data_IF_492598588284
#
_entry.id   IF_492598588284
#
_cell.length_a   1.000
_cell.length_b   1.000
_cell.length_c   1.000
_cell.angle_alpha   90.00
_cell.angle_beta   90.00
_cell.angle_gamma   90.00
#
_symmetry.space_group_name_H-M   'P 1'
#
loop_
_entity.id
_entity.type
_entity.pdbx_description
1 polymer ?
#
# COMPACT_ATOMS: atom_id res chain seq x y z
N UNK A 1 12.97 17.85 9.22
CA UNK A 1 13.60 19.14 9.08
C UNK A 1 13.10 20.05 7.97
N UNK A 2 13.06 19.61 7.08
CA UNK A 2 12.84 21.14 5.20
C UNK A 2 11.31 21.39 6.01
N UNK A 3 10.34 20.53 6.38
CA UNK A 3 8.83 20.80 6.69
C UNK A 3 8.13 21.04 7.87
N UNK A 4 9.39 20.60 8.86
CA UNK A 4 8.64 20.54 10.37
C UNK A 4 9.12 21.78 11.01
N UNK A 5 8.28 22.40 11.65
CA UNK A 5 8.24 23.22 12.80
C UNK A 5 8.76 23.14 14.37
N UNK A 6 8.48 21.74 14.61
CA UNK A 6 8.50 21.28 15.94
C UNK A 6 9.48 20.64 15.76
N UNK A 7 10.77 20.35 17.02
CA UNK A 7 12.03 19.90 16.79
C UNK A 7 11.58 18.28 17.12
N UNK A 8 12.34 17.73 16.14
CA UNK A 8 12.42 15.89 16.00
C UNK A 8 12.27 15.19 17.44
N UNK A 9 12.90 15.72 18.32
CA UNK A 9 13.27 15.62 19.68
C UNK A 9 12.09 14.92 20.63
N UNK A 10 11.24 16.01 19.82
CA UNK A 10 9.77 16.11 20.75
C UNK A 10 8.63 15.06 19.89
N UNK A 11 8.93 15.09 18.53
CA UNK A 11 8.15 14.25 17.93
C UNK A 11 8.49 12.73 17.76
N UNK A 12 9.64 12.54 18.26
CA UNK A 12 9.91 11.08 18.56
C UNK A 12 9.71 10.64 19.77
N UNK A 13 9.97 11.51 21.12
CA UNK A 13 9.58 11.46 22.24
C UNK A 13 8.54 10.45 22.97
N UNK A 14 7.29 10.36 22.41
CA UNK A 14 5.93 9.94 22.57
C UNK A 14 6.28 8.31 21.98
N UNK A 15 7.28 8.07 21.25
CA UNK A 15 7.19 6.77 20.82
C UNK A 15 7.80 5.50 21.60
N UNK A 16 9.34 6.32 21.52
CA UNK A 16 10.48 6.20 22.92
C UNK A 16 9.59 5.45 24.26
N UNK A 17 8.55 6.79 24.58
CA UNK A 17 7.70 6.44 25.72
C UNK A 17 7.13 5.23 25.87
N UNK A 18 6.44 4.71 24.43
CA UNK A 18 5.24 3.92 24.98
C UNK A 18 6.13 2.47 24.68
N UNK A 19 7.71 2.64 24.19
CA UNK A 19 8.40 1.49 24.15
C UNK A 19 9.37 1.21 25.70
N UNK A 20 9.34 2.05 26.34
CA UNK A 20 9.73 1.88 27.75
C UNK A 20 8.72 1.70 28.81
N UNK A 21 8.00 2.78 28.82
CA UNK A 21 6.76 2.15 29.07
C UNK A 21 5.71 0.97 29.02
N UNK A 22 5.66 0.45 27.99
CA UNK A 22 5.25 -0.46 27.56
C UNK A 22 3.40 0.22 26.96
N UNK A 23 3.10 -1.25 26.26
CA UNK A 23 1.17 -0.20 25.99
C UNK A 23 0.96 -1.93 26.08
N UNK A 24 -0.73 -1.42 26.18
CA UNK A 24 -2.04 -2.78 26.15
C UNK A 24 -1.96 -3.31 24.65
N UNK A 25 -1.92 -4.16 24.42
CA UNK A 25 -2.25 -4.81 23.16
C UNK A 25 -3.68 -4.98 22.66
N UNK A 26 -4.34 -4.46 21.83
CA UNK A 26 -5.64 -5.03 21.50
C UNK A 26 -5.90 -6.65 20.99
N UNK A 27 -7.04 -7.05 21.36
CA UNK A 27 -7.59 -8.33 20.75
C UNK A 27 -6.86 -8.54 19.84
N UNK A 28 -7.10 -7.84 18.36
CA UNK A 28 -6.87 -8.46 17.12
C UNK A 28 -4.99 -8.17 17.31
N UNK A 29 -4.33 -7.04 17.71
CA UNK A 29 -2.93 -7.32 17.68
C UNK A 29 -2.34 -8.69 18.65
N UNK A 30 -2.87 -9.27 19.97
CA UNK A 30 -2.97 -10.09 20.36
C UNK A 30 -2.78 -11.14 19.17
N UNK A 31 -3.98 -11.49 18.71
CA UNK A 31 -4.38 -12.71 17.49
C UNK A 31 -2.91 -12.81 16.42
N UNK A 32 -2.70 -11.44 15.97
CA UNK A 32 -1.57 -11.59 15.01
C UNK A 32 -0.20 -11.81 15.82
N UNK A 33 0.17 -11.52 16.75
CA UNK A 33 1.35 -11.84 17.43
C UNK A 33 1.39 -13.54 17.85
N UNK A 34 0.30 -14.31 17.89
CA UNK A 34 0.19 -15.43 18.15
C UNK A 34 -0.08 -16.41 16.82
N UNK A 35 -0.53 -15.56 16.07
CA UNK A 35 -0.08 -16.36 14.33
C UNK A 35 0.70 -16.20 14.23
N UNK A 36 2.02 -15.18 13.93
CA UNK A 36 3.12 -15.07 13.94
C UNK A 36 4.38 -15.73 14.47
N UNK A 37 3.65 -16.75 15.98
CA UNK A 37 5.00 -17.49 16.84
C UNK A 37 5.72 -18.19 15.70
N UNK A 38 5.73 -19.03 14.62
CA UNK A 38 6.19 -19.84 14.60
C UNK A 38 7.37 -18.92 13.58
N UNK A 39 7.11 -18.19 13.21
CA UNK A 39 7.66 -17.42 11.62
C UNK A 39 9.14 -16.61 12.86
N UNK A 40 8.64 -16.44 13.93
CA UNK A 40 9.59 -15.59 15.17
C UNK A 40 10.25 -16.73 16.02
N UNK A 41 10.15 -17.74 16.23
CA UNK A 41 10.58 -18.76 16.62
C UNK A 41 11.77 -18.98 15.88
N UNK A 42 11.19 -19.23 14.28
CA UNK A 42 12.23 -19.74 13.11
C UNK A 42 13.32 -18.88 13.35
N UNK A 43 13.17 -17.51 12.64
CA UNK A 43 14.08 -16.79 11.99
C UNK A 43 14.99 -16.01 12.67
N UNK A 44 14.37 -16.34 14.49
CA UNK A 44 15.46 -15.37 15.52
C UNK A 44 16.03 -16.53 16.31
N UNK A 45 17.09 -15.83 16.36
CA UNK A 45 18.25 -16.78 17.62
C UNK A 45 18.54 -15.75 18.69
N UNK A 46 18.16 -14.46 18.56
CA UNK A 46 17.87 -13.55 20.01
C UNK A 46 16.56 -13.80 20.03
N UNK A 47 15.76 -14.55 20.94
CA UNK A 47 14.07 -14.19 21.37
C UNK A 47 13.83 -13.08 21.87
N UNK A 48 13.30 -13.01 20.38
CA UNK A 48 12.25 -11.30 20.44
C UNK A 48 11.08 -11.16 21.61
N UNK A 49 11.06 -9.63 21.71
CA UNK A 49 9.63 -9.43 22.69
C UNK A 49 8.64 -10.03 22.52
N UNK A 50 8.15 -10.35 20.84
CA UNK A 50 7.31 -10.68 20.23
C UNK A 50 6.75 -12.15 20.61
N UNK A 51 7.81 -13.22 21.08
CA UNK A 51 7.93 -14.08 21.80
C UNK A 51 7.02 -14.63 22.98
N UNK A 52 6.17 -15.07 23.09
CA UNK A 52 5.43 -15.57 23.98
C UNK A 52 4.95 -16.78 24.39
N UNK A 53 5.41 -17.65 25.02
CA UNK A 53 4.49 -19.12 25.48
C UNK A 53 3.83 -18.83 26.09
N UNK A 54 2.95 -18.44 26.88
CA UNK A 54 1.74 -18.42 27.34
C UNK A 54 0.60 -17.90 26.27
N UNK A 55 1.23 -17.76 25.46
CA UNK A 55 -0.04 -16.76 24.19
C UNK A 55 -0.31 -15.19 24.40
N UNK A 56 -0.21 -14.40 24.07
CA UNK A 56 -0.58 -13.12 24.06
C UNK A 56 -2.18 -12.52 24.15
N UNK A 57 -2.63 -12.14 24.66
CA UNK A 57 -4.06 -12.06 24.99
C UNK A 57 -4.23 -10.41 24.78
N UNK A 58 -5.58 -9.91 24.61
CA UNK A 58 -5.96 -8.42 25.10
C UNK A 58 -5.78 -8.06 26.10
N UNK A 59 -5.23 -7.00 26.38
CA UNK A 59 -4.94 -6.63 27.49
C UNK A 59 -3.91 -6.57 28.11
N UNK A 60 -2.55 -7.98 27.86
CA UNK A 60 -1.48 -8.06 28.31
C UNK A 60 -0.57 -6.33 27.55
N UNK A 61 0.32 -6.17 28.25
CA UNK A 61 1.42 -4.74 28.18
C UNK A 61 2.47 -5.58 27.21
N UNK A 62 3.14 -4.72 26.39
CA UNK A 62 4.02 -5.32 25.26
C UNK A 62 4.98 -4.14 25.52
N UNK A 63 6.15 -4.42 25.88
CA UNK A 63 7.73 -3.50 26.43
C UNK A 63 8.73 -3.57 25.01
N UNK A 64 9.35 -2.93 24.73
CA UNK A 64 10.14 -2.82 23.28
C UNK A 64 11.37 -2.08 23.97
N UNK A 65 12.18 -2.46 25.18
CA UNK A 65 13.16 -1.89 25.55
C UNK A 65 14.39 -1.01 24.83
N UNK A 66 14.44 -2.34 23.64
CA UNK A 66 15.67 -2.29 22.70
C UNK A 66 15.65 -1.52 21.73
N UNK A 67 14.02 -1.28 21.10
CA UNK A 67 13.36 -0.49 20.15
C UNK A 67 13.35 1.03 20.59
N UNK A 68 12.52 1.18 21.94
CA UNK A 68 13.77 2.56 23.09
C UNK A 68 14.47 2.99 23.11
N UNK A 69 16.08 2.21 22.49
CA UNK A 69 17.65 2.64 22.53
C UNK A 69 17.55 2.89 21.38
N UNK A 70 16.91 2.14 20.00
CA UNK A 70 17.17 2.64 18.68
C UNK A 70 16.64 3.71 18.47
N UNK A 71 15.79 4.01 18.79
CA UNK A 71 14.51 5.36 18.93
C UNK A 71 15.76 6.74 19.82
N UNK A 72 15.91 6.27 20.57
CA UNK A 72 17.25 7.32 21.45
C UNK A 72 18.16 7.04 21.02
N UNK A 73 18.98 6.23 20.01
CA UNK A 73 20.09 6.67 18.91
C UNK A 73 19.32 7.60 17.76
N UNK A 74 18.01 7.57 16.78
CA UNK A 74 17.84 8.23 16.16
C UNK A 74 17.46 9.87 16.62
N UNK A 75 16.77 9.52 17.97
CA UNK A 75 16.36 11.01 18.78
C UNK A 75 17.78 11.91 18.63
N UNK A 76 19.25 11.50 19.50
CA UNK A 76 20.09 12.26 19.72
C UNK A 76 21.05 12.27 18.38
N UNK A 77 21.03 11.31 17.35
CA UNK A 77 22.04 11.42 16.54
C UNK A 77 21.18 11.41 14.82
N UNK A 78 20.10 12.07 15.14
CA UNK A 78 19.23 11.51 13.97
C UNK A 78 19.72 10.89 13.33
N UNK A 79 19.46 10.60 11.45
CA UNK A 79 19.49 9.27 10.82
C UNK A 79 20.90 8.55 11.13
N UNK A 80 22.12 9.45 11.65
CA UNK A 80 23.05 8.16 12.05
C UNK A 80 23.11 7.37 12.84
N UNK A 81 22.26 8.02 13.60
CA UNK A 81 21.57 6.88 14.42
C UNK A 81 21.09 6.20 14.30
N UNK A 82 20.75 5.64 13.40
CA UNK A 82 20.40 4.33 12.65
C UNK A 82 21.19 3.41 11.37
N UNK A 83 21.42 4.54 10.49
CA UNK A 83 22.20 3.66 9.54
C UNK A 83 24.17 4.10 9.85
N UNK A 84 23.99 4.60 10.67
CA UNK A 84 25.52 4.37 11.37
C UNK A 84 25.81 4.10 12.76
N UNK A 85 27.05 3.40 13.19
CA UNK A 85 27.06 3.20 14.49
C UNK A 85 26.54 1.88 15.42
N UNK A 86 26.40 2.12 16.27
CA UNK A 86 25.62 0.77 17.31
C UNK A 86 24.34 0.27 16.46
N UNK A 87 23.29 0.83 15.72
CA UNK A 87 22.69 0.36 15.20
C UNK A 87 22.66 -0.27 13.89
N UNK A 88 23.64 -0.02 13.06
CA UNK A 88 24.15 -0.33 11.70
C UNK A 88 24.76 -1.28 12.38
N UNK A 89 25.70 -1.49 13.08
CA UNK A 89 26.00 -3.21 14.35
C UNK A 89 25.31 -3.75 14.09
N UNK A 90 24.51 -4.09 14.70
CA UNK A 90 23.76 -4.53 14.92
C UNK A 90 22.64 -5.55 13.87
N UNK A 91 22.32 -4.77 13.00
CA UNK A 91 21.68 -5.26 11.50
C UNK A 91 22.73 -5.88 10.85
N UNK A 92 24.40 -5.76 11.10
CA UNK A 92 25.25 -6.24 10.35
C UNK A 92 25.57 -7.84 10.83
N UNK A 93 25.09 -7.82 12.17
CA UNK A 93 25.86 -9.12 13.28
C UNK A 93 24.22 -9.51 12.99
N UNK A 94 23.45 -8.88 12.76
CA UNK A 94 22.13 -10.09 12.35
C UNK A 94 22.17 -10.84 11.07
N UNK A 95 22.92 -9.98 9.95
CA UNK A 95 22.81 -10.29 8.77
C UNK A 95 23.44 -11.77 8.72
N UNK A 96 25.34 -11.56 9.88
CA UNK A 96 26.31 -13.23 9.90
C UNK A 96 25.24 -13.94 10.11
N UNK A 97 24.50 -13.86 11.56
CA UNK A 97 23.49 -15.02 12.00
C UNK A 97 22.63 -15.58 11.08
N UNK A 98 21.88 -14.64 10.16
CA UNK A 98 20.69 -15.16 9.11
C UNK A 98 21.02 -15.40 8.04
N UNK A 99 22.46 -15.43 7.32
CA UNK A 99 23.20 -15.10 5.86
C UNK A 99 22.68 -14.16 5.03
N UNK A 100 22.41 -13.46 5.40
CA UNK A 100 21.78 -11.68 4.77
C UNK A 100 23.10 -11.20 4.19
N UNK A 101 22.93 -10.46 3.51
CA UNK A 101 23.91 -10.02 2.45
C UNK A 101 23.99 -8.09 2.61
N UNK A 102 23.89 -7.34 4.08
CA UNK A 102 23.45 -5.98 4.11
C UNK A 102 25.09 -5.97 4.92
N UNK A 103 26.16 -4.71 4.20
CA UNK A 103 27.09 -4.33 4.60
C UNK A 103 26.64 -3.20 5.57
N UNK A 104 27.76 -2.73 6.24
CA UNK A 104 27.67 -1.23 6.59
C UNK A 104 27.87 -0.12 5.58
N UNK A 105 28.62 -0.36 4.42
CA UNK A 105 28.82 0.12 3.13
C UNK A 105 27.30 0.44 2.78
N UNK A 106 26.13 -0.51 2.73
CA UNK A 106 25.16 -0.38 1.89
C UNK A 106 24.40 0.57 2.55
N UNK A 107 24.03 0.36 4.16
CA UNK A 107 23.70 1.32 5.11
C UNK A 107 24.03 2.66 5.05
N UNK A 108 25.46 3.12 5.26
CA UNK A 108 26.35 4.37 5.61
C UNK A 108 26.06 4.97 3.80
N UNK A 109 25.77 4.29 2.49
CA UNK A 109 25.38 4.68 1.16
C UNK A 109 23.82 5.21 1.00
N UNK A 110 23.04 4.92 2.01
CA UNK A 110 21.52 5.04 1.99
C UNK A 110 21.53 5.86 2.33
N UNK A 111 20.42 6.82 1.10
CA UNK A 111 19.96 8.31 1.04
C UNK A 111 18.33 7.76 0.81
N UNK A 112 17.43 8.98 1.07
CA UNK A 112 15.89 9.11 1.13
C UNK A 112 16.12 9.67 -0.56
N UNK A 113 15.18 9.11 -1.49
CA UNK A 113 15.13 10.25 -2.37
C UNK A 113 13.84 11.13 -2.64
N UNK A 114 14.59 12.31 -2.83
CA UNK A 114 13.17 13.63 -2.87
C UNK A 114 12.76 13.30 -4.67
N UNK A 115 11.51 12.70 -5.12
CA UNK A 115 10.96 12.85 -6.28
C UNK A 115 9.79 13.71 -6.47
N UNK A 116 9.65 14.53 -7.91
CA UNK A 116 8.48 14.69 -8.73
C UNK A 116 7.14 13.65 -8.46
N UNK A 117 6.35 13.98 -7.67
CA UNK A 117 5.19 13.49 -7.57
C UNK A 117 4.43 13.13 -9.21
N UNK A 118 3.83 11.96 -9.46
CA UNK A 118 3.20 11.82 -10.59
C UNK A 118 1.75 12.87 -10.21
N UNK A 119 1.17 13.81 -11.40
CA UNK A 119 0.04 14.17 -11.19
C UNK A 119 -0.42 14.09 -12.75
N UNK A 120 -1.63 13.87 -12.65
CA UNK A 120 -2.51 13.78 -13.94
C UNK A 120 -3.85 14.64 -13.51
N UNK A 121 -4.65 15.09 -14.72
CA UNK A 121 -6.19 15.60 -14.09
C UNK A 121 -7.36 14.54 -14.42
N UNK A 122 -8.12 15.33 -14.15
CA UNK A 122 -9.88 14.09 -13.78
C UNK A 122 -11.01 15.08 -13.56
N UNK A 123 -11.82 15.30 -15.05
CA UNK A 123 -12.79 16.07 -14.70
C UNK A 123 -12.66 17.50 -13.58
N UNK A 124 -11.51 18.15 -14.21
CA UNK A 124 -11.62 19.38 -12.98
C UNK A 124 -10.60 19.22 -11.78
N UNK A 125 -10.57 18.21 -11.49
CA UNK A 125 -9.55 17.96 -10.08
C UNK A 125 -7.95 17.62 -10.91
N UNK A 126 -7.48 17.97 -10.01
CA UNK A 126 -5.83 17.66 -10.28
C UNK A 126 -5.28 16.54 -9.32
N UNK A 127 -5.06 15.50 -9.64
CA UNK A 127 -4.43 14.18 -8.74
C UNK A 127 -3.25 14.13 -8.67
N UNK A 128 -2.37 14.30 -7.48
CA UNK A 128 -1.23 13.57 -7.52
C UNK A 128 -0.60 12.95 -6.69
N UNK A 129 -0.14 11.74 -6.74
CA UNK A 129 0.39 10.45 -6.30
C UNK A 129 1.54 9.81 -6.52
N UNK A 130 2.26 9.28 -5.74
CA UNK A 130 3.98 8.70 -5.99
C UNK A 130 4.26 8.48 -6.84
N UNK A 131 5.58 8.57 -8.13
CA UNK A 131 6.33 8.34 -9.09
C UNK A 131 6.55 7.17 -8.87
N UNK A 132 7.42 6.15 -10.03
CA UNK A 132 8.14 4.81 -9.96
C UNK A 132 8.90 5.37 -8.98
N UNK A 133 9.58 4.15 -8.23
CA UNK A 133 9.24 3.28 -8.72
C UNK A 133 8.04 2.53 -7.74
N UNK A 134 7.05 2.98 -7.44
CA UNK A 134 5.74 2.45 -7.23
C UNK A 134 4.52 2.34 -8.33
N UNK A 135 4.35 1.98 -8.34
CA UNK A 135 3.53 1.23 -9.72
C UNK A 135 2.21 2.50 -9.80
N UNK A 136 1.67 2.47 -8.40
CA UNK A 136 0.26 3.46 -8.35
C UNK A 136 0.54 4.82 -9.11
N UNK A 137 1.62 5.40 -9.16
CA UNK A 137 2.11 6.25 -9.87
C UNK A 137 1.80 6.34 -11.85
N UNK A 138 1.56 5.35 -12.05
CA UNK A 138 1.55 4.90 -13.66
C UNK A 138 -0.43 4.10 -13.42
N UNK A 139 -0.48 2.83 -12.77
CA UNK A 139 -1.36 2.58 -12.25
C UNK A 139 -2.83 3.33 -12.13
N UNK A 140 -2.73 4.03 -11.06
CA UNK A 140 -3.81 4.90 -11.27
C UNK A 140 -4.83 5.86 -12.23
N UNK A 141 -3.51 6.55 -12.87
CA UNK A 141 -3.52 7.77 -14.24
C UNK A 141 -4.13 7.14 -15.24
N UNK A 142 -3.43 5.99 -15.37
CA UNK A 142 -3.97 5.05 -16.23
C UNK A 142 -5.54 4.50 -16.02
N UNK A 143 -5.87 3.95 -14.81
CA UNK A 143 -7.62 3.63 -14.66
C UNK A 143 -8.11 4.62 -15.01
N UNK A 144 -7.67 6.16 -14.24
CA UNK A 144 -8.54 6.89 -14.35
C UNK A 144 -9.10 7.64 -15.48
N UNK A 145 -7.87 7.61 -16.60
CA UNK A 145 -7.80 8.30 -18.01
C UNK A 145 -9.17 7.10 -18.39
N UNK A 146 -8.78 5.60 -18.51
CA UNK A 146 -10.01 4.93 -19.25
C UNK A 146 -11.05 4.43 -18.69
N UNK A 147 -11.63 5.02 -17.34
CA UNK A 147 -13.11 5.23 -16.98
C UNK A 147 -13.64 6.99 -17.72
N UNK A 148 -12.83 7.89 -17.54
CA UNK A 148 -13.24 9.24 -17.75
C UNK A 148 -14.24 8.82 -18.56
N UNK A 149 -14.21 8.81 -19.65
CA UNK A 149 -15.37 8.81 -21.01
C UNK A 149 -16.63 8.06 -20.41
N UNK A 150 -16.61 6.95 -19.42
CA UNK A 150 -17.50 6.30 -19.05
C UNK A 150 -18.93 6.83 -18.41
N UNK A 151 -20.06 6.48 -18.72
CA UNK A 151 -20.95 7.19 -17.68
C UNK A 151 -21.24 6.76 -16.47
N UNK A 152 -19.55 6.22 -15.78
CA UNK A 152 -19.72 4.88 -14.49
C UNK A 152 -21.00 5.28 -13.24
N UNK A 153 -21.14 6.61 -13.49
CA UNK A 153 -22.41 7.44 -12.21
C UNK A 153 -23.45 6.88 -13.02
N UNK A 154 -24.20 6.67 -14.04
CA UNK A 154 -25.42 6.24 -14.70
C UNK A 154 -25.41 4.61 -14.31
N UNK A 155 -24.25 4.20 -14.12
CA UNK A 155 -24.78 2.93 -13.81
C UNK A 155 -24.96 2.30 -12.40
N UNK A 156 -24.61 2.87 -11.45
CA UNK A 156 -24.82 2.68 -10.47
C UNK A 156 -23.81 1.98 -9.35
N UNK A 157 -24.12 2.19 -7.73
CA UNK A 157 -22.86 1.85 -7.11
C UNK A 157 -22.66 0.09 -7.41
N UNK A 158 -22.11 -0.28 -7.55
CA UNK A 158 -21.75 -2.29 -7.11
C UNK A 158 -22.96 -2.80 -8.19
N UNK A 159 -23.50 -1.98 -9.23
CA UNK A 159 -24.25 -2.84 -10.58
C UNK A 159 -23.29 -3.57 -10.98
N UNK A 160 -23.61 -4.91 -12.14
CA UNK A 160 -23.20 -5.51 -12.51
C UNK A 160 -21.98 -4.71 -13.74
N UNK A 161 -22.90 -3.27 -14.42
CA UNK A 161 -21.96 -2.65 -14.86
C UNK A 161 -20.81 -1.89 -14.61
N UNK A 162 -21.30 -1.88 -13.31
CA UNK A 162 -20.22 -0.57 -12.64
C UNK A 162 -19.02 -2.09 -12.22
N UNK A 163 -19.27 -2.93 -11.55
CA UNK A 163 -18.37 -3.72 -11.53
C UNK A 163 -16.98 -3.88 -12.77
N UNK A 164 -18.19 -5.16 -13.64
CA UNK A 164 -17.84 -5.20 -15.09
C UNK A 164 -17.07 -4.17 -15.66
N UNK A 165 -16.83 -3.20 -15.52
CA UNK A 165 -15.98 -1.80 -16.40
C UNK A 165 -15.17 -1.85 -15.58
N UNK A 166 -14.96 -2.15 -14.13
CA UNK A 166 -14.36 -1.25 -13.30
C UNK A 166 -12.78 -2.07 -13.00
N UNK A 167 -13.45 -3.95 -13.12
CA UNK A 167 -12.61 -5.04 -13.32
C UNK A 167 -11.70 -4.84 -14.61
N UNK A 168 -12.52 -4.75 -15.80
CA UNK A 168 -11.88 -4.89 -17.22
C UNK A 168 -10.97 -3.62 -17.05
N UNK A 169 -11.10 -2.54 -16.26
CA UNK A 169 -9.77 -1.81 -16.35
C UNK A 169 -9.12 -1.69 -15.39
N UNK A 170 -9.35 -2.29 -14.05
CA UNK A 170 -8.25 -2.79 -13.20
C UNK A 170 -7.14 -3.98 -13.74
N UNK A 171 -7.86 -5.11 -14.50
CA UNK A 171 -6.95 -5.89 -15.04
C UNK A 171 -6.43 -5.62 -16.42
N UNK A 172 -6.53 -4.30 -17.25
CA UNK A 172 -5.98 -3.97 -18.40
C UNK A 172 -4.68 -3.12 -17.58
N UNK A 173 -4.54 -2.64 -16.73
CA UNK A 173 -3.99 -1.50 -15.69
C UNK A 173 -3.04 -2.75 -15.35
N UNK A 174 -3.43 -3.75 -14.54
CA UNK A 174 -2.19 -4.83 -14.33
C UNK A 174 -1.62 -5.60 -15.02
N UNK A 175 -1.91 -5.65 -16.01
CA UNK A 175 -1.27 -6.27 -17.40
C UNK A 175 -0.09 -5.24 -17.70
N UNK A 176 -0.23 -4.37 -17.61
CA UNK A 176 0.72 -3.24 -18.02
C UNK A 176 1.39 -2.97 -16.93
N UNK A 177 1.40 -3.12 -15.91
CA UNK A 177 1.96 -3.53 -14.60
C UNK A 177 3.40 -4.37 -14.44
N UNK A 178 2.52 -5.33 -14.67
CA UNK A 178 3.07 -6.78 -15.10
C UNK A 178 4.76 -6.69 -16.17
N UNK A 179 4.16 -6.03 -16.98
CA UNK A 179 4.97 -6.27 -18.54
C UNK A 179 6.04 -5.30 -18.52
N UNK A 180 6.26 -3.67 -17.61
CA UNK A 180 6.71 -2.46 -17.96
C UNK A 180 7.17 -1.82 -16.95
N UNK A 181 6.41 -1.62 -15.84
CA UNK A 181 7.03 -0.93 -14.76
C UNK A 181 8.26 -1.70 -13.68
N UNK A 182 9.20 -0.79 -13.79
CA UNK A 182 10.40 -1.01 -12.67
C UNK A 182 11.22 -0.18 -12.05
N UNK A 183 12.33 -0.09 -11.38
CA UNK A 183 12.89 1.08 -11.19
C UNK A 183 13.13 2.11 -11.91
N UNK A 184 12.65 3.36 -12.36
CA UNK A 184 13.63 4.63 -13.40
C UNK A 184 14.89 4.65 -13.59
N UNK A 185 15.50 4.64 -11.71
CA UNK A 185 17.19 4.57 -12.01
C UNK A 185 17.90 2.95 -12.85
N UNK A 186 17.10 2.12 -13.35
CA UNK A 186 17.80 1.17 -14.05
C UNK A 186 16.92 0.94 -14.87
N UNK A 187 15.95 0.74 -15.51
CA UNK A 187 15.13 0.84 -16.64
C UNK A 187 14.09 1.79 -17.23
N UNK A 188 13.82 1.70 -18.18
CA UNK A 188 13.48 2.68 -19.23
C UNK A 188 11.62 2.14 -19.36
N UNK A 189 10.89 2.91 -18.26
CA UNK A 189 9.53 3.03 -18.41
C UNK A 189 9.13 3.86 -19.11
N UNK A 190 8.02 3.91 -20.29
CA UNK A 190 7.62 4.41 -20.88
C UNK A 190 6.15 4.84 -20.39
N UNK A 191 6.16 5.83 -19.22
CA UNK A 191 5.21 6.48 -18.40
C UNK A 191 4.77 7.53 -19.42
N UNK A 192 4.85 8.35 -19.84
CA UNK A 192 3.71 9.61 -21.03
C UNK A 192 3.23 8.59 -21.63
N UNK A 193 3.53 7.35 -22.20
CA UNK A 193 2.95 6.72 -23.42
C UNK A 193 1.49 5.66 -22.27
N UNK A 194 2.06 5.04 -21.46
CA UNK A 194 1.20 4.39 -20.44
C UNK A 194 0.14 5.17 -20.05
N UNK A 195 0.44 6.87 -19.67
CA UNK A 195 -0.68 7.51 -18.56
C UNK A 195 -1.10 8.24 -19.75
N UNK A 196 -1.43 8.07 -21.19
CA UNK A 196 -1.81 9.08 -22.12
C UNK A 196 -3.33 8.43 -22.31
N UNK A 197 -4.25 9.27 -22.50
CA UNK A 197 -5.52 9.26 -23.34
C UNK A 197 -5.61 8.61 -24.71
N UNK A 198 -4.99 8.92 -25.29
CA UNK A 198 -4.46 7.67 -26.54
C UNK A 198 -4.17 6.26 -26.16
N UNK A 199 -3.26 6.25 -25.36
CA UNK A 199 -3.32 4.85 -24.97
C UNK A 199 -4.66 4.26 -23.98
N UNK A 200 -4.88 4.89 -23.12
CA UNK A 200 -6.18 4.52 -22.19
C UNK A 200 -7.12 4.10 -23.50
N UNK A 201 -7.67 5.31 -24.36
CA UNK A 201 -8.38 4.75 -25.21
C UNK A 201 -8.44 3.20 -26.60
N UNK A 202 -6.63 3.43 -26.78
CA UNK A 202 -6.20 2.14 -27.26
C UNK A 202 -6.58 0.98 -26.48
N UNK A 203 -6.58 0.85 -25.04
CA UNK A 203 -6.82 -0.64 -24.45
C UNK A 203 -7.71 -0.53 -24.19
N UNK A 204 -8.92 0.28 -23.97
CA UNK A 204 -9.73 0.06 -24.14
C UNK A 204 -10.99 -0.79 -25.40
N UNK A 205 -10.16 -0.44 -26.26
CA UNK A 205 -10.47 -0.67 -27.85
C UNK A 205 -11.05 -2.20 -27.65
N UNK A 206 -11.33 -2.94 -27.04
CA UNK A 206 -11.94 -4.51 -27.08
C UNK A 206 -12.31 -4.50 -25.95
N UNK A 207 -12.65 -3.68 -25.38
CA UNK A 207 -14.11 -3.60 -23.76
C UNK A 207 -15.36 -3.80 -24.37
N UNK A 208 -15.81 -5.02 -23.74
CA UNK A 208 -17.21 -5.55 -23.82
C UNK A 208 -17.80 -5.16 -23.03
N UNK A 209 -19.20 -4.51 -22.67
CA UNK A 209 -19.43 -4.44 -21.63
C UNK A 209 -20.56 -5.74 -21.43
N UNK A 210 -20.53 -7.10 -22.56
CA UNK A 210 -21.87 -8.14 -22.22
C UNK A 210 -20.87 -9.21 -21.90
N UNK A 211 -19.64 -9.25 -21.98
CA UNK A 211 -18.87 -10.59 -21.51
C UNK A 211 -17.60 -10.33 -20.63
N UNK A 212 -17.36 -11.37 -19.90
CA UNK A 212 -16.33 -11.47 -19.05
C UNK A 212 -15.30 -11.33 -20.18
N UNK A 213 -14.31 -10.14 -19.70
CA UNK A 213 -12.81 -10.33 -20.51
C UNK A 213 -11.51 -11.72 -19.95
N UNK A 214 -10.67 -11.56 -20.68
CA UNK A 214 -9.95 -13.13 -20.23
C UNK A 214 -8.30 -12.16 -20.20
N UNK A 215 -8.11 -12.59 -18.97
CA UNK A 215 -6.57 -12.30 -18.26
C UNK A 215 -5.83 -12.81 -19.08
N UNK A 216 -5.81 -14.28 -19.94
CA UNK A 216 -5.01 -14.74 -20.96
C UNK A 216 -5.45 -13.58 -22.20
N UNK A 217 -6.31 -13.51 -22.63
CA UNK A 217 -6.06 -12.27 -24.19
C UNK A 217 -5.39 -11.48 -23.76
N UNK A 218 -5.25 -11.09 -22.72
CA UNK A 218 -4.84 -9.45 -22.60
C UNK A 218 -2.74 -9.58 -22.03
N UNK A 219 -2.66 -11.44 -21.43
CA UNK A 219 -1.11 -11.46 -21.07
C UNK A 219 -1.38 -12.41 -19.76
N UNK A 220 0.18 -13.13 -19.37
CA UNK A 220 0.25 -14.08 -18.57
C UNK A 220 0.20 -13.88 -17.01
N UNK A 221 0.37 -15.21 -16.55
CA UNK A 221 -0.26 -15.78 -15.24
C UNK A 221 0.23 -15.58 -13.68
N UNK A 222 -0.61 -16.79 -12.71
CA UNK A 222 -1.10 -16.91 -11.22
C UNK A 222 -0.65 -17.34 -10.62
N UNK A 223 -0.10 -17.15 -8.95
CA UNK A 223 -0.11 -17.68 -7.77
C UNK A 223 -0.71 -17.17 -6.65
N UNK A 224 -1.22 -17.70 -5.65
CA UNK A 224 -2.00 -16.85 -4.36
C UNK A 224 -0.82 -15.63 -3.54
N UNK A 225 -1.71 -15.48 -2.51
CA UNK A 225 -1.05 -14.29 -1.74
C UNK A 225 -1.51 -13.35 -0.47
N UNK A 226 -0.71 -12.63 0.06
CA UNK A 226 -1.13 -12.26 1.48
C UNK A 226 -0.62 -10.79 1.79
N UNK A 227 -1.60 -9.90 2.01
CA UNK A 227 -1.24 -8.45 2.09
C UNK A 227 -1.02 -7.74 3.74
N UNK A 228 0.06 -6.57 3.47
CA UNK A 228 0.46 -5.82 4.52
C UNK A 228 0.79 -4.90 4.24
N UNK A 229 0.67 -3.57 4.59
CA UNK A 229 1.31 -2.18 5.04
C UNK A 229 0.62 -1.73 5.42
N UNK A 230 1.17 0.03 5.85
CA UNK A 230 0.03 0.71 6.94
C UNK A 230 -0.06 2.49 6.14
N UNK A 231 -1.09 3.28 6.52
CA UNK A 231 -0.85 4.21 5.63
C UNK A 231 -1.49 5.85 6.85
N UNK A 232 -1.05 6.72 6.61
CA UNK A 232 -1.80 8.15 7.61
C UNK A 232 -1.78 9.10 6.45
N UNK A 233 -2.94 9.75 6.76
CA UNK A 233 -3.44 11.14 6.18
C UNK A 233 -3.46 11.99 7.26
N UNK A 234 -2.85 13.11 7.20
CA UNK A 234 -2.80 14.82 7.68
C UNK A 234 -3.11 15.45 6.79
N UNK A 235 -4.03 16.34 7.71
CA UNK A 235 -4.27 18.05 7.25
C UNK A 235 -4.39 18.93 8.24
N UNK A 236 -3.30 20.32 8.57
CA UNK A 236 -3.95 21.44 9.47
C UNK A 236 -4.37 22.41 8.94
N UNK A 237 -4.51 23.20 9.82
CA UNK A 237 -5.01 24.60 9.80
C UNK A 237 -4.40 25.62 8.80
N UNK A 238 -3.25 25.24 8.42
CA UNK A 238 -2.46 25.82 7.67
C UNK A 238 -2.81 25.82 6.19
N UNK A 239 -3.21 24.88 5.75
CA UNK A 239 -3.49 23.97 4.56
C UNK A 239 -2.67 23.26 3.91
N UNK A 240 -1.84 22.31 4.92
CA UNK A 240 -0.71 21.59 4.39
C UNK A 240 -1.51 20.34 4.63
N UNK A 241 -0.92 19.33 3.47
CA UNK A 241 -1.75 17.76 3.11
C UNK A 241 -0.62 16.99 3.51
N UNK A 242 -0.76 15.88 4.04
CA UNK A 242 0.27 14.51 3.85
C UNK A 242 -0.20 13.82 3.73
N UNK A 243 -0.06 12.63 3.07
CA UNK A 243 -0.27 11.40 2.51
C UNK A 243 0.82 10.09 2.94
N UNK A 244 0.74 9.38 3.60
CA UNK A 244 2.15 8.20 3.57
C UNK A 244 1.81 7.39 4.35
N UNK A 245 2.29 6.33 2.99
CA UNK A 245 2.29 4.83 3.23
C UNK A 245 3.87 4.21 3.35
N UNK A 246 3.99 3.39 4.08
CA UNK A 246 4.92 2.88 4.76
C UNK A 246 4.98 0.92 4.83
N UNK A 247 5.61 0.53 4.82
CA UNK A 247 5.25 -1.10 5.05
C UNK A 247 6.71 -2.05 5.74
N UNK A 248 6.66 -2.85 5.58
CA UNK A 248 7.52 -4.10 6.12
C UNK A 248 7.49 -5.40 4.75
N UNK A 249 6.61 -5.01 3.89
CA UNK A 249 6.29 -6.18 2.81
C UNK A 249 5.11 -6.96 2.93
N UNK A 250 5.39 -7.99 3.87
CA UNK A 250 4.70 -8.66 4.60
C UNK A 250 4.27 -8.48 6.39
N UNK A 251 3.51 -8.99 6.93
CA UNK A 251 3.60 -8.93 8.39
C UNK A 251 3.87 -9.60 9.37
N UNK A 252 4.60 -8.42 9.80
CA UNK A 252 5.87 -8.32 10.87
C UNK A 252 7.17 -8.76 9.40
N UNK A 253 6.71 -8.19 8.63
CA UNK A 253 8.13 -8.51 7.12
C UNK A 253 8.52 -9.68 7.02
N UNK A 254 9.93 -10.13 7.12
CA UNK A 254 10.68 -11.64 7.49
C UNK A 254 10.45 -11.98 8.36
N UNK A 255 9.91 -11.41 9.67
CA UNK A 255 9.97 -11.92 10.96
C UNK A 255 11.07 -11.79 11.89
N UNK A 256 12.07 -11.44 10.92
CA UNK A 256 13.42 -11.49 12.27
C UNK A 256 13.46 -9.51 12.42
N UNK A 257 13.97 -9.79 13.58
CA UNK A 257 13.89 -8.99 14.71
C UNK A 257 15.62 -8.59 14.94
N UNK A 258 16.08 -7.78 14.66
CA UNK A 258 17.35 -7.02 14.93
C UNK A 258 17.61 -7.42 16.14
N UNK A 259 18.30 -8.54 16.96
CA UNK A 259 19.09 -8.85 18.21
C UNK A 259 19.30 -7.42 18.94
N UNK A 260 19.25 -6.99 20.04
CA UNK A 260 19.86 -5.88 20.76
C UNK A 260 18.98 -4.84 19.78
N UNK A 261 18.17 -4.45 18.70
CA UNK A 261 18.16 -3.19 18.37
C UNK A 261 16.08 -3.42 18.32
N UNK A 262 15.70 -4.48 18.55
CA UNK A 262 14.27 -4.66 18.63
C UNK A 262 13.76 -4.58 17.35
N UNK A 263 13.81 -3.48 16.42
CA UNK A 263 12.87 -3.45 15.26
C UNK A 263 12.49 -4.71 14.31
N UNK A 264 11.74 -5.00 13.63
CA UNK A 264 11.79 -6.14 12.48
C UNK A 264 12.45 -5.54 11.22
N UNK A 265 12.96 -6.81 10.52
CA UNK A 265 13.31 -6.45 9.53
C UNK A 265 12.10 -6.81 8.20
N UNK A 266 11.89 -5.91 7.05
CA UNK A 266 11.48 -6.22 5.73
C UNK A 266 11.29 -7.39 5.04
N UNK A 267 10.59 -7.86 4.61
CA UNK A 267 10.88 -8.68 3.47
C UNK A 267 10.48 -7.97 1.72
N UNK A 268 10.85 -7.06 1.56
CA UNK A 268 10.44 -6.17 0.66
C UNK A 268 11.39 -6.31 -0.56
N UNK A 269 12.49 -7.52 -0.67
CA UNK A 269 13.56 -8.27 -1.99
C UNK A 269 12.09 -9.15 -2.59
N UNK A 270 11.50 -9.49 -1.46
CA UNK A 270 10.42 -10.57 -2.36
C UNK A 270 9.68 -9.44 -3.87
N UNK A 271 9.26 -8.21 -3.24
CA UNK A 271 8.44 -7.87 -5.11
C UNK A 271 9.81 -7.27 -5.80
N UNK A 272 10.72 -7.58 -6.16
CA UNK A 272 11.21 -8.14 -7.05
C UNK A 272 11.22 -9.11 -7.64
N UNK A 273 11.34 -9.34 -9.46
CA UNK A 273 10.95 -11.19 -10.48
C UNK A 273 12.46 -11.31 -9.81
N UNK A 274 12.07 -12.38 -9.15
CA UNK A 274 13.21 -13.64 -9.27
C UNK A 274 13.41 -14.07 -10.48
N UNK A 275 12.82 -14.23 -11.74
CA UNK A 275 12.31 -15.06 -12.62
C UNK A 275 11.61 -14.23 -13.87
N UNK A 276 11.48 -14.08 -14.61
CA UNK A 276 10.62 -13.10 -15.80
C UNK A 276 9.38 -14.54 -15.90
N UNK A 277 8.30 -13.78 -15.17
CA UNK A 277 7.15 -14.74 -15.24
C UNK A 277 6.92 -15.44 -13.72
N UNK A 278 8.13 -15.64 -12.84
CA UNK A 278 7.34 -15.67 -11.59
C UNK A 278 6.97 -14.76 -10.94
N UNK A 279 5.78 -15.03 -10.36
CA UNK A 279 5.42 -13.87 -9.35
C UNK A 279 6.04 -13.44 -7.90
N UNK A 280 5.84 -12.66 -7.52
CA UNK A 280 6.37 -12.51 -5.72
C UNK A 280 5.37 -13.04 -5.02
N UNK A 281 5.33 -13.05 -3.73
CA UNK A 281 4.70 -13.08 -2.59
C UNK A 281 2.78 -12.70 -2.59
N UNK A 282 3.47 -11.60 -3.67
CA UNK A 282 1.54 -10.90 -3.86
C UNK A 282 1.62 -10.95 -5.47
N UNK A 283 1.39 -11.94 -6.04
CA UNK A 283 1.17 -12.93 -7.05
C UNK A 283 1.21 -12.30 -8.46
N UNK A 284 1.80 -11.29 -7.91
CA UNK A 284 2.62 -10.29 -9.26
C UNK A 284 3.54 -10.33 -9.96
N UNK A 285 2.84 -10.78 -11.32
CA UNK A 285 4.33 -10.94 -12.53
C UNK A 285 5.23 -10.04 -12.45
N UNK A 286 6.58 -9.86 -12.22
CA UNK A 286 7.33 -9.38 -12.91
C UNK A 286 8.47 -10.00 -14.12
N UNK A 287 8.45 -8.77 -15.54
CA UNK A 287 9.68 -9.04 -16.05
C UNK A 287 10.98 -8.55 -15.72
N UNK A 288 12.15 -8.86 -16.25
CA UNK A 288 13.42 -7.92 -16.58
C UNK A 288 13.64 -6.74 -15.58
N UNK A 289 12.42 -6.02 -16.62
CA UNK A 289 12.17 -4.62 -15.85
C UNK A 289 12.59 -4.50 -14.25
N UNK A 290 11.42 -5.60 -13.50
CA UNK A 290 12.06 -5.55 -12.18
C UNK A 290 12.50 -6.78 -11.81
N UNK A 291 13.37 -7.11 -12.52
CA UNK A 291 14.94 -7.94 -11.90
C UNK A 291 15.60 -7.67 -10.76
N UNK A 292 15.95 -8.47 -10.07
CA UNK A 292 17.09 -8.15 -8.99
C UNK A 292 18.14 -7.05 -9.07
N UNK A 293 18.96 -6.05 -8.65
CA UNK A 293 20.07 -5.78 -9.21
C UNK A 293 20.69 -4.99 -7.93
N UNK A 294 22.32 -5.32 -7.88
CA UNK A 294 22.44 -4.37 -6.23
C UNK A 294 21.97 -2.54 -6.87
N UNK A 295 21.62 -1.83 -5.64
CA UNK A 295 21.72 -0.71 -5.29
C UNK A 295 20.12 -0.39 -5.98
N UNK A 296 18.99 -1.07 -6.73
CA UNK A 296 17.79 -1.45 -7.32
C UNK A 296 16.65 -0.85 -5.90
N UNK A 297 15.91 -0.19 -6.32
CA UNK A 297 14.70 -0.34 -5.71
C UNK A 297 13.94 -1.28 -6.68
N UNK A 298 12.80 -2.24 -5.89
CA UNK A 298 11.49 -3.14 -5.96
C UNK A 298 10.57 -2.53 -6.57
N UNK A 299 9.61 -2.87 -7.61
CA UNK A 299 8.36 -2.11 -7.75
C UNK A 299 7.48 -2.02 -6.54
N UNK A 300 7.06 -1.30 -5.90
CA UNK A 300 5.95 -1.06 -4.86
C UNK A 300 4.35 -0.96 -5.60
N UNK A 301 3.66 -0.88 -4.55
CA UNK A 301 2.40 -0.60 -4.69
C UNK A 301 1.80 0.43 -4.55
N UNK A 302 2.48 0.95 -3.53
CA UNK A 302 1.77 2.04 -2.49
C UNK A 302 1.56 3.61 -3.15
N UNK A 303 -0.21 3.43 -3.11
CA UNK A 303 -0.28 4.74 -4.01
C UNK A 303 -1.09 6.25 -2.83
N UNK A 304 -0.25 6.82 -2.16
CA UNK A 304 -0.61 8.03 -1.37
C UNK A 304 -1.10 9.30 -2.33
N UNK A 305 -1.85 9.64 -2.42
CA UNK A 305 -3.07 10.35 -3.05
C UNK A 305 -3.68 11.70 -2.94
N UNK A 306 -3.09 12.84 -3.08
CA UNK A 306 -3.96 14.06 -2.52
C UNK A 306 -4.77 14.49 -3.99
N UNK A 307 -5.74 14.67 -3.81
CA UNK A 307 -6.92 15.49 -4.93
C UNK A 307 -6.95 17.07 -4.75
N UNK A 308 -6.54 17.63 -5.13
CA UNK A 308 -6.82 19.22 -5.69
C UNK A 308 -7.86 19.10 -6.39
N UNK A 309 -8.97 20.33 -5.75
CA UNK A 309 -10.00 21.44 -6.48
C UNK A 309 -9.47 22.67 -6.70
N UNK A 310 -9.29 23.35 -7.99
CA UNK A 310 -9.02 24.65 -7.93
C UNK A 310 -7.96 24.95 -7.41
N UNK A 311 -6.68 24.31 -7.10
CA UNK A 311 -6.00 24.51 -6.87
C UNK A 311 -5.48 23.66 -5.18
N UNK A 312 -6.15 23.52 -4.48
CA UNK A 312 -6.61 23.66 -2.79
C UNK A 312 -6.76 21.79 -2.73
N UNK A 313 -5.99 21.43 -1.64
CA UNK A 313 -6.72 20.29 -0.97
C UNK A 313 -7.89 19.80 -1.19
N UNK A 314 -8.54 19.13 -1.15
CA UNK A 314 -9.67 18.56 -1.23
C UNK A 314 -9.94 16.85 -0.77
N UNK A 315 -8.98 16.18 -1.58
CA UNK A 315 -9.28 14.74 -1.10
C UNK A 315 -7.81 13.83 -0.38
N UNK A 316 -7.24 13.74 0.85
CA UNK A 316 -6.48 13.62 1.00
C UNK A 316 -6.10 11.56 1.05
N UNK A 317 -5.55 10.57 0.95
CA UNK A 317 -6.15 9.13 0.55
C UNK A 317 -5.20 8.51 0.48
N UNK A 318 -5.02 7.16 1.28
CA UNK A 318 -4.29 6.19 0.82
C UNK A 318 -4.82 4.89 1.46
N UNK A 319 -4.46 3.75 1.72
CA UNK A 319 -4.23 2.28 2.39
C UNK A 319 -3.73 1.39 1.51
N UNK A 320 -2.98 0.91 3.28
CA UNK A 320 -2.52 -0.57 2.82
C UNK A 320 -3.23 -1.41 2.43
N UNK A 321 -2.13 -3.00 1.72
CA UNK A 321 -3.03 -4.05 0.80
C UNK A 321 -2.33 -4.57 0.06
N UNK A 322 -0.73 -4.55 -0.01
CA UNK A 322 -0.34 -4.52 -1.27
C UNK A 322 -0.58 -4.63 -2.68
N UNK A 323 -1.03 -5.30 -3.29
CA UNK A 323 -1.14 -5.26 -4.58
C UNK A 323 -2.95 -4.83 -4.95
N UNK A 324 -2.98 -4.67 -4.18
CA UNK A 324 -4.93 -3.70 -3.87
C UNK A 324 -4.85 -2.31 -3.25
N UNK A 325 -3.69 -1.80 -3.29
CA UNK A 325 -3.84 -0.64 -2.65
C UNK A 325 -4.38 0.26 -3.82
N UNK A 326 -3.59 0.34 -5.53
CA UNK A 326 -3.86 1.21 -6.17
C UNK A 326 -5.40 0.91 -6.69
N UNK A 327 -6.10 -0.24 -6.40
CA UNK A 327 -7.42 -0.50 -6.90
C UNK A 327 -8.21 0.00 -5.69
N UNK A 328 -7.80 -0.20 -4.43
CA UNK A 328 -8.56 0.86 -3.34
C UNK A 328 -9.02 2.12 -3.55
N UNK A 329 -7.40 2.84 -3.71
CA UNK A 329 -7.70 4.25 -4.17
C UNK A 329 -8.32 4.44 -5.15
N UNK A 330 -8.27 3.90 -6.39
CA UNK A 330 -9.19 3.81 -7.69
C UNK A 330 -10.39 4.02 -7.33
N UNK A 331 -11.28 3.13 -6.26
CA UNK A 331 -12.50 2.88 -5.93
C UNK A 331 -12.56 3.69 -5.37
N UNK A 332 -12.03 4.07 -4.11
CA UNK A 332 -12.32 5.60 -3.15
C UNK A 332 -12.50 7.16 -3.63
N UNK A 333 -11.68 7.27 -4.56
CA UNK A 333 -11.82 8.58 -5.62
C UNK A 333 -13.18 7.93 -6.91
N UNK A 334 -13.32 6.92 -7.37
CA UNK A 334 -14.72 7.01 -7.79
C UNK A 334 -15.92 7.41 -7.05
N UNK A 335 -16.10 6.69 -5.83
CA UNK A 335 -17.05 6.56 -5.30
C UNK A 335 -17.45 7.90 -4.48
N UNK A 336 -16.10 8.97 -4.06
CA UNK A 336 -16.43 10.38 -4.14
C UNK A 336 -16.68 10.75 -4.96
N UNK A 337 -15.65 11.08 -6.51
CA UNK A 337 -15.99 12.10 -7.60
C UNK A 337 -17.32 11.75 -8.08
N UNK A 338 -17.53 10.49 -8.67
CA UNK A 338 -18.53 9.64 -9.76
C UNK A 338 -19.95 9.47 -8.72
N UNK A 339 -19.92 8.47 -7.95
CA UNK A 339 -20.98 7.54 -6.83
C UNK A 339 -21.23 9.42 -5.75
N UNK A 340 -20.53 10.32 -5.91
CA UNK A 340 -21.18 11.08 -4.99
C UNK A 340 -21.50 10.57 -3.49
N UNK A 341 -20.57 9.40 -2.93
CA UNK A 341 -21.04 9.03 -2.01
C UNK A 341 -20.44 9.75 -0.67
N UNK A 342 -20.99 9.52 0.59
CA UNK A 342 -20.40 10.08 1.95
C UNK A 342 -18.78 9.87 1.96
N UNK A 343 -18.08 10.78 2.60
CA UNK A 343 -16.36 9.52 3.00
C UNK A 343 -16.74 8.96 3.78
N UNK A 344 -17.57 8.70 4.66
CA UNK A 344 -17.81 7.20 5.42
C UNK A 344 -18.30 6.05 4.33
N UNK A 345 -19.48 5.95 3.64
CA UNK A 345 -19.73 5.10 2.73
C UNK A 345 -18.46 4.97 2.06
N UNK A 346 -17.64 5.70 1.03
CA UNK A 346 -16.68 5.41 0.56
C UNK A 346 -15.31 4.70 0.66
N UNK A 347 -15.05 4.65 2.20
CA UNK A 347 -14.39 3.78 2.53
C UNK A 347 -14.79 2.26 3.28
N UNK A 348 -16.14 2.91 3.68
CA UNK A 348 -16.40 1.49 4.71
C UNK A 348 -17.82 0.66 3.62
N UNK A 349 -18.21 0.78 2.69
CA UNK A 349 -19.00 0.15 2.23
C UNK A 349 -17.86 -0.92 1.22
N UNK A 350 -18.27 -2.39 1.23
CA UNK A 350 -17.61 -3.27 0.47
C UNK A 350 -16.73 -2.98 -0.71
N UNK A 351 -15.68 -3.37 -1.02
CA UNK A 351 -14.77 -3.00 -2.32
C UNK A 351 -14.28 -4.19 -3.05
N UNK A 352 -13.84 -4.61 -4.06
CA UNK A 352 -13.35 -5.36 -4.62
C UNK A 352 -11.81 -5.32 -5.36
N UNK A 353 -11.41 -6.35 -6.22
CA UNK A 353 -9.98 -6.01 -6.82
C UNK A 353 -10.00 -7.41 -8.02
N UNK A 354 -9.12 -6.79 -9.07
CA UNK A 354 -8.72 -7.46 -9.98
C UNK A 354 -7.14 -6.98 -10.48
N UNK A 355 -6.06 -7.81 -9.83
CA UNK A 355 -4.94 -7.88 -10.37
C UNK A 355 -4.08 -8.45 -11.96
N UNK A 356 -5.43 -8.32 -13.02
CA UNK A 356 -5.25 -9.25 -13.58
C UNK A 356 -5.06 -10.45 -13.57
N UNK A 357 -3.78 -11.13 -12.98
CA UNK A 357 -3.49 -12.76 -12.41
C UNK A 357 -4.08 -12.76 -11.14
N UNK A 358 -4.57 -13.93 -10.68
CA UNK A 358 -5.70 -14.87 -10.80
C UNK A 358 -6.76 -14.07 -11.75
N UNK A 359 -7.48 -14.74 -12.35
CA UNK A 359 -8.19 -14.50 -13.51
C UNK A 359 -9.69 -14.73 -13.04
N UNK A 360 -9.12 -13.87 -11.62
CA UNK A 360 -10.46 -13.90 -10.62
C UNK A 360 -10.88 -12.38 -10.25
N UNK A 361 -11.96 -12.36 -9.30
CA UNK A 361 -12.14 -10.88 -8.72
C UNK A 361 -12.53 -11.05 -7.52
N UNK A 362 -11.79 -10.28 -6.48
CA UNK A 362 -11.83 -10.62 -5.00
C UNK A 362 -12.71 -9.75 -4.74
N UNK A 363 -13.66 -9.94 -3.72
CA UNK A 363 -14.55 -9.30 -3.33
C UNK A 363 -15.05 -9.15 -1.62
N UNK A 364 -15.32 -8.33 -0.79
CA UNK A 364 -15.35 -8.37 0.56
C UNK A 364 -17.22 -9.22 0.39
N UNK A 365 -16.93 -9.70 2.11
CA UNK A 365 -18.56 -9.67 2.38
C UNK A 365 -19.03 -8.31 2.23
N UNK A 366 -21.11 -8.41 1.95
CA UNK A 366 -21.53 -7.41 1.75
C UNK A 366 -22.01 -6.86 0.82
N UNK A 367 -21.23 -7.88 -0.26
CA UNK A 367 -21.44 -7.71 -1.79
C UNK A 367 -22.95 -8.07 -2.16
N UNK A 368 -23.97 -7.03 -2.69
CA UNK A 368 -25.41 -7.57 -3.56
C UNK A 368 -25.13 -8.99 -4.16
N UNK A 369 -25.66 -10.23 -3.48
CA UNK A 369 -25.89 -11.10 -3.90
C UNK A 369 -25.83 -11.39 -5.50
N UNK A 370 -27.17 -10.40 -6.17
CA UNK A 370 -27.76 -10.32 -7.34
C UNK A 370 -26.65 -10.05 -8.12
N UNK A 371 -25.96 -9.02 -7.88
CA UNK A 371 -24.37 -8.44 -8.78
C UNK A 371 -23.75 -9.76 -8.37
N UNK A 372 -23.27 -10.48 -7.22
CA UNK A 372 -22.60 -11.56 -8.10
C UNK A 372 -23.10 -12.59 -8.24
N UNK A 373 -24.23 -13.10 -8.45
CA UNK A 373 -25.01 -14.06 -9.21
C UNK A 373 -24.57 -13.92 -10.98
N UNK A 374 -24.73 -11.76 -11.18
CA UNK A 374 -25.02 -11.72 -12.71
C UNK A 374 -23.59 -11.64 -13.12
N UNK A 375 -22.60 -11.40 -12.73
CA UNK A 375 -21.16 -10.97 -12.54
C UNK A 375 -20.24 -13.09 -13.25
N UNK A 376 -21.03 -14.25 -12.06
CA UNK A 376 -20.85 -15.75 -12.52
C UNK A 376 -21.68 -15.80 -13.76
N UNK A 377 -22.74 -15.17 -14.03
CA UNK A 377 -23.40 -15.77 -14.88
C UNK A 377 -22.70 -15.00 -16.68
N UNK A 378 -22.36 -14.20 -16.26
CA UNK A 378 -21.44 -13.35 -17.67
C UNK A 378 -19.92 -13.94 -17.39
N UNK A 379 -19.58 -15.01 -16.72
CA UNK A 379 -18.19 -15.92 -16.85
C UNK A 379 -17.58 -15.67 -15.77
N UNK A 380 -16.98 -14.50 -14.90
CA UNK A 380 -16.22 -13.80 -14.17
C UNK A 380 -15.76 -15.17 -13.21
N UNK A 381 -15.08 -15.77 -12.64
CA UNK A 381 -14.71 -15.74 -11.35
C UNK A 381 -14.68 -14.93 -10.17
N UNK A 382 -15.32 -15.21 -8.84
CA UNK A 382 -15.56 -14.74 -8.03
C UNK A 382 -14.87 -15.38 -6.52
N UNK A 383 -14.04 -14.77 -6.17
CA UNK A 383 -13.29 -15.22 -4.72
C UNK A 383 -13.38 -14.24 -3.70
N UNK A 384 -14.64 -14.87 -2.74
CA UNK A 384 -14.86 -14.04 -1.38
C UNK A 384 -13.88 -13.94 -0.42
N UNK A 385 -13.25 -12.90 -0.14
CA UNK A 385 -11.85 -12.79 1.03
C UNK A 385 -12.85 -11.53 2.36
N UNK A 386 -11.72 -11.68 3.24
CA UNK A 386 -11.50 -10.89 3.84
C UNK A 386 -11.34 -9.40 3.65
N UNK A 387 -10.89 -8.38 4.44
CA UNK A 387 -11.06 -6.69 4.22
C UNK A 387 -9.93 -6.56 3.05
N UNK A 388 -10.45 -5.43 2.51
CA UNK A 388 -9.39 -4.98 0.91
C UNK A 388 -9.27 -3.72 1.69
N UNK A 389 -7.55 -3.63 2.01
CA UNK A 389 -6.89 -2.57 2.20
C UNK A 389 -8.07 -2.03 3.60
N UNK A 390 -7.44 -0.66 3.87
CA UNK A 390 -7.74 -0.11 5.77
C UNK A 390 -7.46 1.43 5.21
N UNK A 391 -8.55 2.21 4.31
CA UNK A 391 -8.17 3.14 3.96
C UNK A 391 -8.58 4.31 5.06
N UNK A 392 -7.65 4.87 5.01
CA UNK A 392 -7.37 6.39 5.63
C UNK A 392 -7.81 7.54 4.74
N UNK A 393 -8.96 8.70 5.25
CA UNK A 393 -9.60 9.47 4.30
C UNK A 393 -10.12 10.80 4.93
N UNK A 394 -10.00 11.52 3.96
CA UNK A 394 -9.80 13.20 4.69
C UNK A 394 -10.46 13.78 3.47
N UNK A 395 -11.45 14.44 3.58
CA UNK A 395 -12.17 15.39 2.78
C UNK A 395 -12.45 16.72 3.10
N UNK A 396 -12.10 17.88 2.58
CA UNK A 396 -11.97 19.04 2.57
C UNK A 396 -12.98 19.63 2.11
N UNK A 397 -13.76 19.80 2.51
CA UNK A 397 -15.35 20.79 1.88
C UNK A 397 -15.01 21.92 1.12
N UNK A 398 -15.79 22.41 0.07
CA UNK A 398 -15.46 24.10 -0.06
C UNK A 398 -16.30 25.06 1.20
N UNK A 399 -16.39 24.74 1.90
CA UNK A 399 -17.58 24.91 2.88
C UNK A 399 -16.72 24.95 3.84
N UNK A 400 -15.22 24.28 4.20
CA UNK A 400 -14.32 24.61 5.10
C UNK A 400 -14.32 23.18 6.23
N UNK A 401 -15.62 22.41 6.15
CA UNK A 401 -16.23 21.47 6.80
C UNK A 401 -14.75 20.35 6.22
N UNK A 402 -14.25 19.85 7.33
CA UNK A 402 -12.92 18.45 7.35
C UNK A 402 -13.93 17.19 7.80
N UNK A 403 -13.55 16.25 6.99
CA UNK A 403 -14.36 15.10 6.93
C UNK A 403 -13.06 13.70 7.37
N UNK A 404 -12.81 13.70 8.53
CA UNK A 404 -11.73 12.59 8.51
C UNK A 404 -12.43 11.41 8.92
N UNK A 405 -11.83 10.16 7.99
CA UNK A 405 -11.94 8.75 8.19
C UNK A 405 -11.35 7.65 8.21
N UNK A 406 -11.39 6.82 9.17
CA UNK A 406 -10.65 6.13 9.53
C UNK A 406 -11.62 4.47 9.23
N UNK A 407 -10.84 3.38 8.53
CA UNK A 407 -11.50 1.98 7.96
C UNK A 407 -11.97 1.18 9.18
N UNK A 408 -12.96 0.87 8.76
CA UNK A 408 -13.96 0.32 10.34
C UNK A 408 -13.22 -1.48 10.30
N UNK A 409 -12.63 -1.44 9.35
CA UNK A 409 -12.01 -3.38 9.13
C UNK A 409 -10.61 -3.73 10.22
N UNK A 410 -10.28 -2.66 10.58
CA UNK A 410 -9.17 -2.50 11.64
C UNK A 410 -8.78 -1.70 13.16
N UNK A 411 -8.06 -1.96 13.51
CA UNK A 411 -8.23 -0.77 15.02
C UNK A 411 -7.98 0.48 14.75
N UNK A 412 -8.61 1.01 13.39
CA UNK A 412 -7.77 2.21 12.77
C UNK A 412 -8.45 3.90 13.68
N UNK A 413 -8.17 5.04 13.69
CA UNK A 413 -8.89 5.80 14.00
C UNK A 413 -8.38 7.15 13.29
N UNK A 414 -9.47 7.83 13.61
CA UNK A 414 -9.62 9.23 13.07
C UNK A 414 -9.80 10.29 13.99
N UNK A 415 -9.15 11.04 13.87
CA UNK A 415 -9.24 12.43 15.12
C UNK A 415 -9.37 14.18 14.41
N UNK A 416 -9.91 14.71 15.15
CA UNK A 416 -9.71 16.67 14.81
C UNK A 416 -8.99 17.47 15.51
N UNK A 417 -9.03 18.07 15.15
CA UNK A 417 -8.35 19.22 17.03
C UNK A 417 -8.50 20.76 16.88
#
# INVERSE_FOLDING_TARGET
HKYGKLPFTALIQPAIDLCEHGFVITASEARSLNGSQEGFNKYNTVIPVFVNAGKWKAGDTLYQHDLAKTLMRIRDKGSKGFYEGETAKLIVEEMKRSNGIISYDDLRKYDAVERTASAFNYKGYEIITMPLPSSGGVLLPQMMKMIEEKPVASYGFQTLKSVQLMTEIERRAYADRAQFLGDVDFVKVPVSTLTSNAYAKARMADYDPSKAGSSKAIGAGAIPESEETTHLSIYDKDGNAVAVTTTLNGGYGSHTVVGGAGFLLNNEMDDFSVKPGVANMYGALGTTANAITPGKRMLSSMTPTIVLKNGKPYIVVGTPGGTTITTSVFQSLINLLEFKMTPYDAVNKPKFHHQWMPDEIYVEDGFSPATLTQLKAMGYKINSRGAIGRTELIVINDDGKIEAIADNRGDDHASGW
#
